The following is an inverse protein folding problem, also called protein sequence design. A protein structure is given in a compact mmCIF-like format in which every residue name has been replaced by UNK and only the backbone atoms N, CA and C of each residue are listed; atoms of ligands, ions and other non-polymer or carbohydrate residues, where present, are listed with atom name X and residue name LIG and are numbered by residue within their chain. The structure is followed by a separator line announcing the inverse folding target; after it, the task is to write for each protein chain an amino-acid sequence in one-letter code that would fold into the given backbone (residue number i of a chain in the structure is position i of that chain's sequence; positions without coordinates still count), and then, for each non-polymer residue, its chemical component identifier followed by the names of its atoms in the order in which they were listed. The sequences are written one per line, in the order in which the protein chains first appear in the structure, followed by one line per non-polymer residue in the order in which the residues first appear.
data_IF_997018196218
#
_entry.id   IF_997018196218
#
_cell.length_a   1.000
_cell.length_b   1.000
_cell.length_c   1.000
_cell.angle_alpha   90.00
_cell.angle_beta   90.00
_cell.angle_gamma   90.00
#
_symmetry.space_group_name_H-M   'P 1'
#
loop_
_entity.id
_entity.type
_entity.pdbx_description
1 polymer ?
#
# COMPACT_ATOMS: atom_id res chain seq x y z
N UNK A 1 13.07 -6.47 -14.87
CA UNK A 1 12.24 -6.65 -14.40
C UNK A 1 11.38 -5.81 -15.00
N UNK A 2 10.34 -6.23 -15.85
CA UNK A 2 9.37 -5.42 -16.73
C UNK A 2 8.54 -4.83 -15.66
N UNK A 3 7.95 -3.42 -16.28
CA UNK A 3 6.87 -2.42 -15.52
C UNK A 3 5.45 -3.49 -15.02
N UNK A 4 5.19 -4.48 -15.63
CA UNK A 4 4.14 -5.45 -15.25
C UNK A 4 4.22 -6.03 -14.24
N UNK A 5 5.63 -6.82 -13.70
CA UNK A 5 5.93 -7.51 -12.67
C UNK A 5 5.92 -6.58 -11.54
N UNK A 6 6.65 -5.15 -11.54
CA UNK A 6 6.79 -4.43 -10.72
C UNK A 6 5.30 -3.86 -10.50
N UNK A 7 4.65 -3.56 -11.12
CA UNK A 7 2.87 -3.30 -10.94
C UNK A 7 2.20 -4.72 -10.36
N UNK A 8 2.38 -5.72 -10.39
CA UNK A 8 2.26 -6.80 -9.46
C UNK A 8 2.94 -6.97 -8.47
N UNK A 9 3.69 -6.63 -8.17
CA UNK A 9 4.48 -6.85 -6.49
C UNK A 9 4.11 -5.34 -5.25
N UNK A 10 4.01 -4.34 -6.46
CA UNK A 10 3.94 -3.69 -5.43
C UNK A 10 2.22 -3.68 -4.51
N UNK A 11 1.25 -4.26 -5.99
CA UNK A 11 -0.08 -4.47 -5.43
C UNK A 11 -0.27 -5.51 -4.14
N UNK A 12 0.85 -7.09 -4.42
CA UNK A 12 0.55 -7.58 -3.48
C UNK A 12 0.94 -7.07 -2.49
N UNK A 13 2.21 -6.02 -1.96
CA UNK A 13 2.61 -5.88 -1.19
C UNK A 13 1.92 -5.23 -0.34
N UNK A 14 1.58 -4.05 -0.90
CA UNK A 14 -0.09 -3.39 -0.33
C UNK A 14 -1.02 -4.16 0.30
N UNK A 15 -1.84 -4.87 -0.51
CA UNK A 15 -2.39 -5.80 0.07
C UNK A 15 -2.38 -6.95 1.11
N UNK A 16 -0.76 -7.23 1.48
CA UNK A 16 -0.03 -7.57 2.34
C UNK A 16 -0.53 -6.99 4.06
N UNK A 17 0.08 -5.52 3.68
CA UNK A 17 0.57 -4.52 4.88
C UNK A 17 -0.93 -3.83 4.98
N UNK A 18 -1.81 -4.03 3.98
CA UNK A 18 -3.83 -3.49 4.42
C UNK A 18 -4.16 -4.72 5.43
N UNK A 19 -3.46 -5.26 5.78
CA UNK A 19 -4.27 -6.82 6.42
C UNK A 19 -4.44 -5.53 7.96
N UNK A 20 -3.07 -5.31 8.59
CA UNK A 20 -3.65 -4.69 9.65
C UNK A 20 -4.13 -3.24 9.54
N UNK A 21 -4.25 -2.65 8.88
CA UNK A 21 -4.98 -1.04 8.51
C UNK A 21 -5.81 -0.59 9.60
N UNK A 22 -6.34 0.64 9.77
CA UNK A 22 -6.61 0.55 11.17
C UNK A 22 -8.00 0.25 11.06
N UNK A 23 -8.59 0.83 9.78
CA UNK A 23 -10.56 0.38 9.62
C UNK A 23 -10.03 -0.64 9.21
N UNK A 24 -9.66 -1.61 9.14
CA UNK A 24 -9.82 -3.13 9.16
C UNK A 24 -9.01 -3.48 7.18
N UNK A 25 -9.27 -4.70 7.03
CA UNK A 25 -8.74 -5.42 5.48
C UNK A 25 -10.06 -4.95 4.92
N UNK A 26 -10.89 -5.15 5.12
CA UNK A 26 -12.61 -5.09 3.69
C UNK A 26 -12.61 -3.63 4.07
N UNK A 27 -12.05 -2.80 4.78
CA UNK A 27 -12.35 -1.18 4.43
C UNK A 27 -10.84 -1.24 3.51
N UNK A 28 -9.87 -1.50 3.69
CA UNK A 28 -8.46 -1.33 2.59
C UNK A 28 -8.50 -1.80 1.32
N UNK A 29 -8.98 -3.55 1.26
CA UNK A 29 -8.65 -4.06 -0.34
C UNK A 29 -9.34 -3.53 -0.77
N UNK A 30 -10.49 -3.48 -1.23
CA UNK A 30 -11.55 -2.52 -2.03
C UNK A 30 -11.24 -1.05 -2.74
N UNK A 31 -10.22 -0.24 -1.79
CA UNK A 31 -9.57 0.71 -2.33
C UNK A 31 -8.10 0.77 -2.99
N UNK A 32 -7.59 -0.26 -2.30
CA UNK A 32 -6.13 -0.23 -3.02
C UNK A 32 -6.65 -0.90 -4.68
N UNK A 33 -7.63 -2.06 -4.23
CA UNK A 33 -7.97 -2.64 -5.89
C UNK A 33 -8.23 -1.68 -6.63
N UNK A 34 -9.63 -0.87 -6.65
CA UNK A 34 -9.75 0.43 -7.38
C UNK A 34 -8.91 0.92 -7.46
N UNK A 35 -8.14 1.35 -6.77
CA UNK A 35 -6.87 2.51 -7.76
C UNK A 35 -6.25 1.93 -8.50
N UNK A 36 -5.94 0.83 -8.12
CA UNK A 36 -4.81 -0.44 -9.77
C UNK A 36 -6.13 -0.39 -10.44
N UNK A 37 -7.25 -0.22 -10.91
CA UNK A 37 -8.16 -0.81 -11.47
C UNK A 37 -8.27 0.62 -12.35
N UNK A 38 -8.38 2.00 -11.49
CA UNK A 38 -8.56 2.65 -12.38
C UNK A 38 -7.49 3.58 -13.50
N UNK A 39 -6.25 2.81 -13.39
CA UNK A 39 -5.22 2.93 -14.30
C UNK A 39 -4.73 1.41 -15.07
N UNK A 40 -5.66 0.31 -15.01
CA UNK A 40 -4.83 -0.85 -15.69
C UNK A 40 -5.21 -0.50 -16.94
N UNK A 41 -5.71 0.58 -17.86
CA UNK A 41 -5.63 0.19 -19.49
C UNK A 41 -4.46 1.89 -19.74
N UNK A 42 -3.53 1.97 -18.52
CA UNK A 42 -2.48 2.91 -18.80
C UNK A 42 -1.13 2.16 -19.68
N UNK A 43 -0.97 2.76 -20.41
CA UNK A 43 0.03 1.91 -22.00
C UNK A 43 1.69 2.74 -21.68
N UNK A 44 1.41 4.31 -21.17
CA UNK A 44 2.52 4.72 -20.82
C UNK A 44 3.40 4.48 -20.14
N UNK A 45 4.45 4.19 -20.68
CA UNK A 45 5.38 3.58 -19.78
C UNK A 45 6.31 4.34 -18.35
N UNK A 46 5.69 5.79 -18.67
CA UNK A 46 6.50 7.06 -17.66
C UNK A 46 5.29 7.24 -16.27
N UNK A 47 4.12 7.19 -17.07
CA UNK A 47 2.69 7.30 -16.28
C UNK A 47 3.23 6.05 -15.36
N UNK A 48 3.28 4.85 -15.44
CA UNK A 48 2.82 3.53 -14.70
C UNK A 48 3.99 3.60 -14.11
N UNK A 49 5.53 4.07 -14.22
CA UNK A 49 6.40 4.41 -13.58
C UNK A 49 6.35 5.32 -11.91
N UNK A 50 5.61 6.54 -12.52
CA UNK A 50 5.25 7.78 -11.64
C UNK A 50 3.51 6.78 -10.55
N UNK A 51 2.97 5.70 -11.04
CA UNK A 51 1.90 5.28 -10.27
C UNK A 51 2.43 4.16 -9.46
N UNK A 52 3.61 3.21 -9.84
CA UNK A 52 4.64 2.70 -9.09
C UNK A 52 5.29 3.38 -8.24
N UNK A 53 5.76 4.61 -8.39
CA UNK A 53 6.83 5.41 -7.35
C UNK A 53 5.67 5.97 -6.06
N UNK A 54 4.40 6.70 -6.67
CA UNK A 54 3.11 6.41 -5.59
C UNK A 54 2.73 5.53 -4.79
N UNK A 55 2.36 4.00 -5.80
CA UNK A 55 2.37 3.05 -4.77
C UNK A 55 3.74 3.05 -3.15
N UNK A 56 4.59 3.15 -3.64
CA UNK A 56 5.99 3.33 -2.99
C UNK A 56 5.86 3.41 -2.11
N UNK A 57 5.45 5.01 -1.82
CA UNK A 57 4.98 6.18 -1.46
C UNK A 57 4.17 5.87 0.11
N UNK A 58 2.59 5.32 -0.71
CA UNK A 58 1.74 5.07 -0.06
C UNK A 58 1.76 3.53 1.12
N UNK A 59 2.82 2.65 0.38
CA UNK A 59 3.69 1.53 1.19
C UNK A 59 4.10 2.21 2.43
N UNK A 60 5.07 3.04 1.99
CA UNK A 60 5.87 3.57 3.44
C UNK A 60 4.86 4.85 4.42
N UNK A 61 4.17 4.90 4.31
CA UNK A 61 2.84 5.69 5.24
C UNK A 61 2.04 4.70 6.01
N UNK A 62 1.86 3.59 4.97
CA UNK A 62 1.03 2.18 5.89
C UNK A 62 1.78 1.48 7.21
N UNK A 63 3.31 1.55 6.17
CA UNK A 63 4.05 1.33 7.64
C UNK A 63 4.55 2.02 8.74
N UNK A 64 4.50 3.06 8.40
CA UNK A 64 4.87 4.26 9.31
C UNK A 64 3.62 4.94 10.13
N UNK A 65 2.09 4.22 10.20
CA UNK A 65 1.49 3.75 10.57
C UNK A 65 1.38 2.51 11.65
N UNK A 66 1.57 2.05 10.72
CA UNK A 66 1.83 -0.03 11.90
C UNK A 66 3.08 0.76 12.65
N UNK A 67 3.89 0.85 12.65
CA UNK A 67 5.28 1.72 13.73
C UNK A 67 4.52 2.83 14.76
N UNK A 68 3.77 3.51 14.73
CA UNK A 68 3.25 4.34 15.17
C UNK A 68 2.29 3.89 16.46
N UNK A 69 1.41 2.64 15.49
CA UNK A 69 0.22 1.92 16.29
C UNK A 69 1.02 1.28 17.55
N UNK A 70 2.24 0.64 17.01
CA UNK A 70 3.26 -0.21 18.01
C UNK A 70 3.87 0.29 19.15
N UNK A 71 4.02 1.74 19.01
CA UNK A 71 4.79 2.21 19.65
C UNK A 71 3.81 3.09 20.71
N UNK A 72 2.69 3.37 20.78
CA UNK A 72 1.37 3.38 21.47
C UNK A 72 0.98 2.51 22.23
N UNK A 73 0.72 1.11 21.99
CA UNK A 73 0.42 -0.18 22.50
C UNK A 73 2.05 -0.30 23.44
N UNK A 74 3.13 -0.53 23.26
CA UNK A 74 4.36 -0.40 23.90
C UNK A 74 4.38 0.45 25.19
N UNK A 75 4.24 1.96 25.06
CA UNK A 75 4.18 2.97 26.20
C UNK A 75 2.63 2.87 26.92
N UNK A 76 1.68 2.42 26.38
CA UNK A 76 0.62 1.83 27.53
C UNK A 76 0.75 0.62 28.57
N UNK A 77 2.01 0.22 27.87
CA UNK A 77 2.07 -1.43 28.80
C UNK A 77 3.69 -1.14 30.00
N UNK A 78 3.88 -0.14 29.59
CA UNK A 78 5.10 0.45 30.79
C UNK A 78 4.48 1.31 31.81
N UNK A 79 3.54 2.28 31.49
CA UNK A 79 2.37 3.17 31.90
C UNK A 79 2.35 2.63 33.24
#
# INVERSE_FOLDING_TARGET
MSLRHEVKRIYKDLLYLGREYPLGYDYFRPRCHRAFMSQADETDPEKIKQGIQQAEYVKKEIEALYYVKKYRALKQSYG
#
